data_IF_209423811098
#
_entry.id   IF_209423811098
#
_cell.length_a   1.000
_cell.length_b   1.000
_cell.length_c   1.000
_cell.angle_alpha   90.00
_cell.angle_beta   90.00
_cell.angle_gamma   90.00
#
_symmetry.space_group_name_H-M   'P 1'
#
loop_
_entity.id
_entity.type
_entity.pdbx_description
1 polymer ?
#
# COMPACT_ATOMS: atom_id res chain seq x y z
N UNK A 1 5.23 13.55 6.16
CA UNK A 1 3.74 13.82 4.98
C UNK A 1 2.89 14.88 5.69
N UNK A 2 2.37 15.03 6.55
CA UNK A 2 1.02 15.93 6.98
C UNK A 2 1.71 17.39 6.81
N UNK A 3 2.89 17.37 7.56
CA UNK A 3 3.42 19.01 7.17
C UNK A 3 3.65 19.44 5.86
N UNK A 4 4.69 18.71 5.45
CA UNK A 4 4.88 18.55 3.95
C UNK A 4 3.73 19.36 3.26
N UNK A 5 2.68 18.57 3.14
CA UNK A 5 1.72 19.12 2.39
C UNK A 5 1.11 20.51 2.86
N UNK A 6 0.53 20.35 4.12
CA UNK A 6 0.62 21.98 4.75
C UNK A 6 1.66 22.83 4.39
N UNK A 7 2.28 23.11 4.52
CA UNK A 7 3.21 23.61 3.84
C UNK A 7 3.37 24.21 2.24
N UNK A 8 2.77 23.39 1.31
CA UNK A 8 2.52 23.70 -0.08
C UNK A 8 1.07 23.59 -0.27
N UNK A 9 -0.04 24.37 0.54
CA UNK A 9 -0.89 24.54 0.64
C UNK A 9 -1.91 23.70 0.44
N UNK A 10 -2.01 22.78 1.08
CA UNK A 10 -3.28 22.00 1.52
C UNK A 10 -3.84 22.30 2.40
N UNK A 11 -4.78 22.18 3.05
CA UNK A 11 -5.77 22.20 3.93
C UNK A 11 -6.07 20.94 4.78
N UNK A 12 -6.20 21.53 6.16
CA UNK A 12 -6.30 20.50 7.05
C UNK A 12 -7.42 19.45 6.71
N UNK A 13 -8.60 20.14 5.80
CA UNK A 13 -9.46 19.13 5.95
C UNK A 13 -9.53 18.54 4.51
N UNK A 14 -8.18 18.37 4.02
CA UNK A 14 -7.78 17.80 2.85
C UNK A 14 -7.27 16.32 2.86
N UNK A 15 -6.68 16.54 4.27
CA UNK A 15 -5.62 15.28 4.70
C UNK A 15 -5.80 14.85 5.77
N UNK A 16 -6.22 13.24 5.52
CA UNK A 16 -6.04 12.15 5.98
C UNK A 16 -5.42 11.27 6.01
N UNK A 17 -5.00 10.89 7.95
CA UNK A 17 -4.03 9.46 8.28
C UNK A 17 -4.71 8.51 8.75
N UNK A 18 -4.59 7.22 8.69
CA UNK A 18 -4.64 6.16 9.80
C UNK A 18 -3.76 5.72 9.92
N UNK A 19 -3.53 4.85 10.90
CA UNK A 19 -2.41 3.67 10.85
C UNK A 19 -3.18 2.08 10.47
N UNK A 20 -2.99 1.12 10.54
CA UNK A 20 -3.58 -0.26 10.81
C UNK A 20 -3.19 -0.77 11.91
N UNK A 21 -4.20 -2.28 11.74
CA UNK A 21 -3.99 -2.91 13.35
C UNK A 21 -3.86 -1.65 14.65
N UNK A 22 -2.36 -1.91 15.20
CA UNK A 22 -2.02 -1.63 16.93
C UNK A 22 -1.45 -0.41 16.72
N UNK A 23 -1.22 0.33 15.75
CA UNK A 23 -0.10 1.11 15.13
C UNK A 23 1.20 1.03 15.24
N UNK A 24 1.61 0.19 14.75
CA UNK A 24 3.25 -0.27 14.79
C UNK A 24 3.55 -0.74 16.84
N UNK A 25 2.70 -1.28 17.38
CA UNK A 25 3.00 -2.36 18.66
C UNK A 25 3.28 -3.39 18.71
N UNK A 26 2.46 -4.57 17.08
CA UNK A 26 3.42 -5.40 16.95
C UNK A 26 4.53 -5.36 16.16
N UNK A 27 5.44 -6.32 16.45
CA UNK A 27 7.20 -6.31 15.78
C UNK A 27 6.78 -6.82 14.51
N UNK A 28 7.47 -6.12 13.53
CA UNK A 28 7.55 -6.67 12.03
C UNK A 28 6.97 -7.86 11.54
N UNK A 29 7.81 -9.04 12.48
CA UNK A 29 7.86 -9.99 11.97
C UNK A 29 6.72 -10.71 12.21
N UNK A 30 5.72 -10.70 13.31
CA UNK A 30 5.14 -10.74 13.58
C UNK A 30 3.12 -10.32 13.27
N UNK A 31 3.70 -9.39 11.95
CA UNK A 31 2.11 -9.03 11.13
C UNK A 31 2.07 -9.95 10.39
N UNK A 32 0.77 -10.52 10.99
CA UNK A 32 -0.87 -10.84 9.72
C UNK A 32 -1.41 -9.63 8.92
N UNK A 33 -1.57 -10.14 7.74
CA UNK A 33 -2.54 -8.92 7.31
C UNK A 33 -4.10 -9.36 7.27
N UNK A 34 -4.23 -9.14 8.73
CA UNK A 34 -5.79 -9.47 9.04
C UNK A 34 -6.85 -8.36 8.60
N UNK A 35 -8.19 -9.18 8.54
CA UNK A 35 -9.46 -8.69 7.68
C UNK A 35 -9.87 -7.26 8.36
N UNK A 36 -9.49 -7.49 9.90
CA UNK A 36 -9.71 -6.14 11.00
C UNK A 36 -8.83 -4.64 10.46
N UNK A 37 -8.09 -4.97 9.78
CA UNK A 37 -6.87 -4.44 9.30
C UNK A 37 -7.38 -3.16 8.27
N UNK A 38 -7.60 -4.36 7.52
CA UNK A 38 -8.46 -4.23 5.80
C UNK A 38 -9.60 -2.87 5.93
N UNK A 39 -10.36 -3.64 6.58
CA UNK A 39 -11.79 -3.17 6.92
C UNK A 39 -11.67 -1.35 7.57
N UNK A 40 -10.61 -1.49 8.56
CA UNK A 40 -10.00 -0.15 9.03
C UNK A 40 -9.75 0.84 7.80
N UNK A 41 -8.96 0.60 6.79
CA UNK A 41 -8.72 1.41 5.62
C UNK A 41 -9.70 1.29 5.13
N UNK A 42 -10.11 0.15 4.40
CA UNK A 42 -11.78 0.64 3.83
C UNK A 42 -12.35 1.33 4.48
N UNK A 43 -13.00 1.47 5.56
CA UNK A 43 -14.13 2.50 5.70
C UNK A 43 -13.51 3.80 6.25
N UNK A 44 -12.05 4.26 6.35
CA UNK A 44 -11.35 5.35 6.14
C UNK A 44 -11.74 6.03 4.45
N UNK A 45 -11.26 5.47 3.71
CA UNK A 45 -11.37 5.82 2.33
C UNK A 45 -12.71 6.16 1.81
N UNK A 46 -14.06 5.40 2.35
CA UNK A 46 -15.41 5.30 2.15
C UNK A 46 -15.68 6.34 2.47
N UNK A 47 -15.28 7.11 4.36
CA UNK A 47 -15.85 7.89 5.27
C UNK A 47 -15.09 9.22 4.23
N UNK A 48 -14.17 9.28 3.88
CA UNK A 48 -13.34 10.91 2.89
C UNK A 48 -14.43 10.85 1.59
N UNK A 49 -14.44 9.59 1.03
CA UNK A 49 -15.04 10.35 0.03
C UNK A 49 -16.72 10.70 0.10
N UNK A 50 -17.26 10.00 1.39
CA UNK A 50 -18.37 10.72 1.32
C UNK A 50 -18.24 11.87 2.11
N UNK A 51 -17.36 12.46 2.69
CA UNK A 51 -17.34 13.63 3.31
C UNK A 51 -17.09 15.26 2.49
N UNK A 52 -15.79 14.63 1.72
CA UNK A 52 -15.24 15.48 0.72
C UNK A 52 -16.38 15.52 -0.94
N UNK A 53 -17.02 14.30 -1.14
CA UNK A 53 -17.96 14.56 -2.47
C UNK A 53 -17.10 13.81 -3.44
N UNK A 54 -15.62 13.77 -3.24
CA UNK A 54 -14.66 14.03 -5.07
C UNK A 54 -14.22 12.22 -4.75
N UNK A 55 -13.83 12.04 -5.62
CA UNK A 55 -12.66 10.72 -5.71
C UNK A 55 -11.47 11.63 -4.58
N UNK A 56 -11.00 10.39 -4.04
CA UNK A 56 -9.87 10.20 -3.38
C UNK A 56 -8.69 9.88 -3.80
N UNK A 57 -7.48 10.60 -3.33
CA UNK A 57 -6.19 10.42 -3.65
C UNK A 57 -5.62 9.35 -2.17
N UNK A 58 -4.54 8.49 -2.45
CA UNK A 58 -4.00 7.03 -2.04
C UNK A 58 -2.83 7.25 -1.70
N UNK A 59 -2.05 7.79 -0.38
CA UNK A 59 -0.51 7.09 -0.60
C UNK A 59 -0.61 6.03 0.60
N UNK A 60 -0.32 5.03 -0.02
CA UNK A 60 0.19 3.89 1.15
C UNK A 60 1.38 3.74 1.32
N UNK A 61 2.09 3.03 2.49
CA UNK A 61 3.59 3.18 2.72
C UNK A 61 3.72 1.64 3.19
N UNK A 62 4.66 0.60 3.01
CA UNK A 62 5.50 -0.90 3.33
C UNK A 62 4.26 -1.08 3.24
N UNK A 63 3.92 -2.10 4.34
CA UNK A 63 2.48 -3.39 4.69
C UNK A 63 1.34 -2.38 4.59
N UNK A 64 0.84 -1.12 4.65
CA UNK A 64 -0.05 -0.32 4.42
C UNK A 64 -0.37 -0.34 2.75
N UNK A 65 0.39 -1.01 1.85
CA UNK A 65 0.03 -0.71 0.56
C UNK A 65 -0.21 -2.05 0.16
N UNK A 66 0.16 -3.31 0.16
CA UNK A 66 -1.12 -4.82 -0.02
C UNK A 66 -2.16 -4.01 1.18
N UNK A 67 -2.60 -3.80 1.96
CA UNK A 67 -3.82 -3.83 3.21
C UNK A 67 -4.67 -2.78 2.33
N UNK A 68 -4.24 -1.92 1.98
CA UNK A 68 -4.84 -0.42 1.13
C UNK A 68 -5.34 -1.03 -0.19
N UNK A 69 -4.32 -1.95 -0.85
CA UNK A 69 -5.20 -2.90 -2.24
C UNK A 69 -5.87 -3.76 -1.76
N UNK A 70 -6.33 -4.84 -0.83
CA UNK A 70 -6.88 -5.04 -0.16
C UNK A 70 -8.50 -4.40 0.02
N UNK A 71 -8.31 -3.31 0.74
CA UNK A 71 -9.29 -2.64 1.06
C UNK A 71 -9.88 -1.86 -0.14
N UNK A 72 -9.40 -1.69 -1.06
CA UNK A 72 -9.87 -1.49 -2.49
C UNK A 72 -10.43 -2.32 -3.50
N UNK A 73 -10.16 -3.92 -3.14
CA UNK A 73 -10.03 -4.74 -4.33
C UNK A 73 -11.88 -5.05 -3.66
N UNK A 74 -11.94 -5.26 -2.53
CA UNK A 74 -13.68 -5.61 -1.50
C UNK A 74 -12.81 -6.92 -2.07
N UNK A 75 -14.15 -7.92 -2.29
CA UNK A 75 -14.24 -9.33 -1.74
C UNK A 75 -14.28 -9.69 -0.50
N UNK A 76 -14.05 -11.08 -0.66
CA UNK A 76 -13.79 -11.64 0.82
C UNK A 76 -12.71 -11.35 1.52
N UNK A 77 -12.79 -11.12 2.85
CA UNK A 77 -11.51 -11.41 3.23
C UNK A 77 -10.80 -13.07 3.74
N UNK A 78 -9.61 -13.01 3.53
CA UNK A 78 -8.75 -13.93 3.16
C UNK A 78 -8.51 -15.21 4.31
N UNK A 79 -8.68 -14.09 5.57
CA UNK A 79 -8.17 -14.94 7.04
C UNK A 79 -9.82 -14.93 7.41
N UNK A 80 -10.89 -14.18 7.36
CA UNK A 80 -11.94 -14.20 7.98
C UNK A 80 -13.33 -14.90 7.41
N UNK A 81 -13.08 -14.65 5.77
CA UNK A 81 -13.89 -14.89 4.87
C UNK A 81 -15.23 -13.90 4.79
N UNK A 82 -14.69 -12.86 5.85
CA UNK A 82 -16.22 -11.48 5.55
C UNK A 82 -15.86 -11.17 4.72
N UNK A 83 -17.05 -10.20 4.03
CA UNK A 83 -17.61 -9.73 2.62
C UNK A 83 -17.03 -8.42 2.94
N UNK A 84 -16.30 -7.88 2.29
CA UNK A 84 -15.85 -6.23 2.15
C UNK A 84 -16.97 -5.54 1.84
N UNK A 85 -17.50 -6.33 0.41
CA UNK A 85 -18.31 -5.77 -0.79
C UNK A 85 -17.65 -5.37 -1.85
N UNK A 86 -17.98 -4.71 -2.65
CA UNK A 86 -17.31 -4.55 -4.34
C UNK A 86 -16.29 -3.59 -4.19
N UNK A 87 -15.30 -3.76 -5.59
CA UNK A 87 -14.48 -2.68 -5.21
C UNK A 87 -14.34 -1.01 -4.77
N UNK A 88 -13.73 -0.77 -4.48
CA UNK A 88 -13.57 1.27 -4.48
C UNK A 88 -12.78 1.75 -5.51
N UNK A 89 -12.80 0.88 -6.94
CA UNK A 89 -11.94 1.58 -7.64
C UNK A 89 -12.35 3.00 -8.21
N UNK A 90 -13.53 3.25 -8.59
CA UNK A 90 -14.59 4.06 -9.11
C UNK A 90 -14.03 5.61 -8.17
N UNK A 91 -13.99 5.15 -6.77
CA UNK A 91 -13.70 6.19 -5.99
C UNK A 91 -12.40 6.45 -5.52
N UNK A 92 -11.54 6.35 -6.52
CA UNK A 92 -9.62 6.48 -6.45
C UNK A 92 -9.76 7.19 -7.32
N UNK A 93 -8.74 8.37 -7.33
CA UNK A 93 -8.15 9.02 -8.73
C UNK A 93 -7.07 8.77 -8.54
N UNK A 94 -5.75 8.84 -8.24
CA UNK A 94 -4.78 8.40 -7.63
C UNK A 94 -4.46 7.50 -6.60
N UNK A 95 -3.69 5.69 -6.89
CA UNK A 95 -3.30 5.16 -5.79
C UNK A 95 -1.67 5.09 -6.06
N UNK A 96 -1.12 5.64 -4.96
CA UNK A 96 0.33 5.88 -4.68
C UNK A 96 0.78 4.30 -3.91
N UNK A 97 1.83 3.68 -4.16
CA UNK A 97 2.60 3.02 -3.26
C UNK A 97 3.82 3.39 -3.26
N UNK A 98 4.06 3.87 -1.80
CA UNK A 98 5.39 3.89 -1.33
C UNK A 98 6.11 2.88 -0.86
N UNK A 99 7.64 2.48 -1.04
CA UNK A 99 7.75 1.18 -0.30
C UNK A 99 7.50 -0.06 -0.38
N UNK A 100 6.00 -0.23 -0.72
CA UNK A 100 5.25 -1.31 -0.67
C UNK A 100 5.43 -2.28 -1.12
N UNK A 101 5.05 -3.37 -0.31
CA UNK A 101 5.70 -4.81 0.11
C UNK A 101 4.10 -5.76 -0.92
N UNK A 102 3.81 -5.16 -2.03
CA UNK A 102 3.05 -5.80 -2.98
C UNK A 102 3.46 -7.20 -3.53
N UNK A 103 4.29 -7.45 -3.54
CA UNK A 103 4.91 -9.21 -3.79
C UNK A 103 5.84 -9.80 -2.86
N UNK A 104 5.73 -9.11 -1.57
CA UNK A 104 5.92 -9.74 -0.45
C UNK A 104 7.21 -9.17 -0.04
N UNK A 105 8.17 -9.67 0.77
CA UNK A 105 9.22 -9.25 1.91
C UNK A 105 10.19 -10.11 1.26
N UNK A 106 11.08 -9.69 0.89
CA UNK A 106 12.98 -10.68 0.67
C UNK A 106 12.51 -11.45 1.99
N UNK A 107 13.07 -11.00 3.38
CA UNK A 107 13.41 -11.93 4.03
C UNK A 107 12.79 -13.55 4.60
N UNK A 108 11.41 -13.15 3.73
CA UNK A 108 10.37 -14.52 3.90
C UNK A 108 11.16 -15.97 2.45
N UNK A 109 12.22 -15.72 1.99
CA UNK A 109 13.06 -16.80 1.30
C UNK A 109 13.06 -17.94 2.47
N UNK A 110 13.28 -17.53 3.73
CA UNK A 110 13.79 -18.69 4.46
C UNK A 110 11.93 -19.19 5.22
N UNK A 111 12.33 -20.83 4.75
CA UNK A 111 11.35 -21.78 5.10
C UNK A 111 10.30 -21.54 5.66
N UNK A 112 10.31 -20.38 6.92
CA UNK A 112 9.62 -20.61 8.46
C UNK A 112 8.49 -19.99 8.31
N UNK A 113 7.10 -20.38 7.86
CA UNK A 113 5.60 -20.11 7.18
C UNK A 113 4.77 -19.71 8.23
N UNK A 114 5.45 -18.35 9.82
CA UNK A 114 4.76 -18.16 10.86
C UNK A 114 4.99 -16.68 10.44
N UNK A 115 4.19 -16.12 11.39
CA UNK A 115 3.62 -14.69 11.77
C UNK A 115 3.73 -14.00 10.00
N UNK A 116 4.91 -12.67 10.14
CA UNK A 116 4.63 -12.22 8.45
C UNK A 116 5.11 -12.67 7.26
N UNK A 117 5.64 -14.23 7.46
CA UNK A 117 5.94 -14.98 6.45
C UNK A 117 4.88 -16.46 6.28
N UNK A 118 3.95 -16.36 7.05
CA UNK A 118 2.48 -17.12 6.51
C UNK A 118 2.38 -17.04 5.02
N UNK A 119 1.57 -18.45 4.41
CA UNK A 119 1.26 -18.42 3.48
C UNK A 119 -0.23 -18.20 2.92
N UNK A 120 -0.44 -17.90 4.27
CA UNK A 120 -2.41 -16.76 3.88
C UNK A 120 -2.54 -15.75 4.33
N UNK A 121 -1.83 -15.34 4.95
CA UNK A 121 -1.81 -13.48 5.26
C UNK A 121 -0.85 -13.02 5.66
N UNK A 122 0.00 -13.52 5.20
CA UNK A 122 1.45 -13.03 5.55
C UNK A 122 2.26 -12.21 4.03
N UNK A 123 3.47 -12.04 4.17
CA UNK A 123 4.01 -11.47 2.99
C UNK A 123 5.22 -12.43 2.25
N UNK A 124 4.64 -13.43 2.70
CA UNK A 124 5.56 -14.79 2.11
C UNK A 124 4.51 -14.06 0.27
N UNK A 125 5.69 -14.44 -0.53
CA UNK A 125 5.20 -14.32 -2.20
C UNK A 125 4.15 -14.90 -2.71
N UNK A 126 4.17 -16.18 -2.12
CA UNK A 126 2.98 -17.18 -2.74
C UNK A 126 2.26 -17.12 -1.52
N UNK A 127 1.48 -16.25 -0.77
CA UNK A 127 0.42 -16.00 0.10
C UNK A 127 -0.55 -15.95 -0.65
N UNK A 128 -1.73 -16.54 0.16
CA UNK A 128 -3.18 -16.45 -0.11
C UNK A 128 -3.57 -15.20 -0.60
N UNK A 129 -3.13 -14.08 0.38
CA UNK A 129 -3.27 -12.96 0.62
C UNK A 129 -2.86 -12.04 -1.03
N UNK A 130 -1.65 -12.28 -1.07
CA UNK A 130 -0.87 -11.83 -1.79
C UNK A 130 -1.24 -11.96 -3.52
N UNK A 131 -1.41 -13.33 -3.52
CA UNK A 131 -2.48 -14.25 -4.99
C UNK A 131 -3.70 -13.43 -5.20
N UNK A 132 -4.65 -13.45 -4.05
CA UNK A 132 -5.66 -12.31 -4.43
C UNK A 132 -5.41 -10.91 -4.84
N UNK A 133 -5.05 -10.12 -4.14
CA UNK A 133 -4.51 -8.76 -4.98
C UNK A 133 -3.58 -8.55 -5.93
N UNK A 134 -2.76 -9.47 -6.20
CA UNK A 134 -2.26 -9.71 -7.37
C UNK A 134 -2.60 -10.73 -8.52
N UNK A 135 -4.36 -11.14 -8.19
CA UNK A 135 -4.93 -11.91 -9.01
C UNK A 135 -5.45 -10.65 -10.59
N UNK A 136 -5.71 -9.71 -9.70
CA UNK A 136 -5.88 -8.46 -10.57
C UNK A 136 -5.51 -7.31 -10.82
N UNK A 137 -5.58 -6.52 -12.44
CA UNK A 137 -4.59 -5.97 -12.24
C UNK A 137 -5.62 -4.30 -12.58
N UNK A 138 -4.80 -3.33 -12.23
CA UNK A 138 -5.41 -1.74 -12.24
C UNK A 138 -7.06 -1.45 -11.62
N UNK A 139 -6.70 -1.91 -10.48
CA UNK A 139 -8.28 -1.67 -9.76
C UNK A 139 -7.78 -0.59 -8.80
N UNK A 140 -6.76 -0.44 -8.44
CA UNK A 140 -6.09 0.45 -7.05
C UNK A 140 -7.36 2.02 -7.37
N UNK A 141 -6.83 2.26 -8.99
CA UNK A 141 -7.62 3.65 -9.24
C UNK A 141 -7.22 4.19 -10.42
N UNK A 142 -7.46 5.01 -10.73
CA UNK A 142 -7.57 5.70 -12.02
C UNK A 142 -6.04 5.89 -12.53
N UNK A 143 -5.34 6.46 -11.69
CA UNK A 143 -3.41 6.15 -11.67
C UNK A 143 -3.05 5.70 -10.97
N UNK A 144 -2.13 4.72 -11.01
CA UNK A 144 -1.74 3.74 -9.94
C UNK A 144 -0.41 4.35 -10.42
N UNK A 145 0.83 4.31 -9.04
CA UNK A 145 2.33 4.65 -9.07
C UNK A 145 2.40 3.66 -8.74
N UNK A 146 4.24 3.69 -8.50
CA UNK A 146 5.22 3.03 -7.06
C UNK A 146 6.34 3.75 -6.64
N UNK A 147 6.40 4.21 -5.72
CA UNK A 147 7.87 4.91 -5.58
C UNK A 147 8.29 3.77 -4.76
N UNK A 148 9.75 3.01 -4.59
CA UNK A 148 10.93 2.02 -4.53
C UNK A 148 12.52 2.44 -4.56
N UNK A 149 12.80 1.31 -3.21
CA UNK A 149 14.77 1.47 -3.60
C UNK A 149 15.22 0.23 -4.05
N UNK A 150 15.81 0.51 -4.88
CA UNK A 150 17.05 -0.83 -4.58
C UNK A 150 17.92 -1.21 -3.29
N UNK A 151 17.41 -0.59 -2.35
CA UNK A 151 18.51 -0.64 -1.04
C UNK A 151 17.23 -0.65 -0.02
N UNK A 152 16.26 -0.94 -0.56
CA UNK A 152 14.93 -1.03 0.65
C UNK A 152 15.31 -2.80 1.61
N UNK A 153 15.87 -1.94 2.87
CA UNK A 153 16.33 -2.96 3.48
C UNK A 153 15.31 -4.06 4.65
N UNK A 154 14.01 -3.60 4.41
CA UNK A 154 12.89 -4.27 5.10
C UNK A 154 12.34 -5.24 3.90
N UNK A 155 11.35 -4.56 2.99
CA UNK A 155 11.03 -5.40 1.88
C UNK A 155 11.64 -5.47 0.56
N UNK A 156 13.01 -4.95 0.19
CA UNK A 156 13.86 -5.66 -0.69
C UNK A 156 13.20 -5.50 -1.99
N UNK A 157 14.90 -5.39 -2.93
CA UNK A 157 13.88 -5.03 -4.45
C UNK A 157 13.51 -6.17 -5.42
N UNK A 158 13.92 -7.55 -4.88
CA UNK A 158 13.67 -8.53 -5.75
C UNK A 158 13.52 -9.74 -4.90
N UNK A 159 12.22 -10.02 -5.15
CA UNK A 159 11.94 -11.69 -4.65
C UNK A 159 11.00 -12.22 -5.39
N UNK A 160 10.90 -13.82 -5.42
CA UNK A 160 10.42 -14.49 -6.03
C UNK A 160 10.06 -14.21 -7.56
N UNK A 161 11.41 -14.09 -8.02
CA UNK A 161 11.64 -13.37 -9.55
C UNK A 161 11.15 -12.05 -9.82
N UNK A 162 10.91 -11.65 -9.32
CA UNK A 162 9.85 -9.99 -9.70
C UNK A 162 10.28 -9.13 -8.65
N UNK A 163 10.21 -7.64 -9.05
CA UNK A 163 10.30 -6.76 -8.43
C UNK A 163 9.25 -6.50 -6.93
N UNK A 164 9.35 -6.39 -5.88
CA UNK A 164 8.66 -6.50 -4.97
C UNK A 164 7.79 -5.77 -4.39
N UNK A 165 8.01 -4.26 -4.81
CA UNK A 165 6.98 -3.15 -4.67
C UNK A 165 6.31 -2.34 -5.86
N UNK A 166 6.77 -2.82 -7.39
CA UNK A 166 6.07 -2.37 -8.04
C UNK A 166 4.59 -2.97 -8.59
N UNK A 167 3.48 -2.01 -8.79
CA UNK A 167 2.56 -2.72 -9.38
C UNK A 167 2.43 -3.31 -10.69
N UNK A 168 1.69 -4.43 -10.86
CA UNK A 168 1.42 -4.93 -12.14
C UNK A 168 0.66 -3.92 -12.87
N UNK A 169 0.61 -3.50 -14.11
CA UNK A 169 -0.14 -2.77 -14.73
C UNK A 169 -0.73 -1.09 -13.94
N UNK A 170 0.77 -1.28 -13.47
CA UNK A 170 0.41 0.51 -13.14
C UNK A 170 0.97 1.56 -14.12
N UNK A 171 0.12 2.77 -14.06
CA UNK A 171 1.04 3.61 -14.65
C UNK A 171 2.30 4.46 -15.12
N UNK A 172 2.66 3.89 -14.32
CA UNK A 172 4.50 4.17 -14.02
C UNK A 172 4.79 3.84 -12.61
N UNK A 173 6.40 4.08 -12.50
CA UNK A 173 7.03 3.71 -11.10
C UNK A 173 8.34 4.39 -11.39
N UNK A 174 9.11 4.60 -10.11
CA UNK A 174 10.16 5.55 -9.68
C UNK A 174 10.58 4.40 -8.60
N UNK A 175 11.91 3.91 -9.50
CA UNK A 175 13.07 3.71 -8.41
C UNK A 175 14.30 4.73 -8.16
N UNK A 176 13.94 4.47 -6.74
CA UNK A 176 15.42 5.58 -6.27
C UNK A 176 16.85 4.35 -5.66
N UNK A 177 17.52 5.05 -5.78
CA UNK A 177 19.17 4.31 -5.29
C UNK A 177 19.40 4.16 -3.88
N UNK A 178 19.63 3.92 -3.53
CA UNK A 178 20.92 4.20 -1.85
C UNK A 178 19.82 4.75 -1.00
N UNK A 179 18.46 4.67 -1.12
CA UNK A 179 17.52 4.82 0.28
C UNK A 179 17.28 3.24 0.93
N UNK A 180 16.93 3.67 1.94
CA UNK A 180 16.27 2.80 3.09
C UNK A 180 15.16 2.66 3.00
N UNK A 181 14.22 1.73 3.59
CA UNK A 181 12.93 1.54 3.54
C UNK A 181 12.23 2.96 4.35
N UNK A 182 12.64 3.54 5.24
CA UNK A 182 12.12 4.33 5.98
C UNK A 182 12.95 5.86 5.44
N UNK A 183 13.74 6.03 4.29
CA UNK A 183 14.34 7.50 3.73
C UNK A 183 13.18 7.60 2.11
N UNK A 184 12.79 5.95 2.02
CA UNK A 184 12.43 6.03 0.16
C UNK A 184 10.57 6.96 0.74
N UNK A 185 9.93 6.81 2.01
CA UNK A 185 9.35 8.03 2.33
C UNK A 185 9.58 9.38 2.20
N UNK A 186 10.67 10.04 3.34
CA UNK A 186 10.74 10.57 3.95
C UNK A 186 11.32 11.58 2.80
N UNK A 187 12.53 11.02 1.66
CA UNK A 187 12.73 11.63 0.84
C UNK A 187 12.31 11.68 -0.10
N UNK A 188 10.97 10.90 -0.71
CA UNK A 188 10.00 11.31 -1.96
C UNK A 188 8.73 12.11 -1.59
N UNK A 189 8.78 12.74 -0.30
CA UNK A 189 7.22 13.43 0.16
C UNK A 189 6.92 14.22 -1.21
N UNK A 190 7.91 15.35 -2.04
CA UNK A 190 7.39 16.37 -2.79
C UNK A 190 7.14 15.35 -4.08
N UNK A 191 7.83 14.28 -4.46
CA UNK A 191 7.35 13.44 -5.82
C UNK A 191 6.26 12.55 -5.05
N UNK A 192 5.96 12.14 -3.61
CA UNK A 192 4.48 11.77 -3.66
C UNK A 192 3.55 13.01 -3.74
N UNK A 193 3.80 14.17 -3.59
CA UNK A 193 2.31 15.31 -3.97
C UNK A 193 2.25 15.24 -5.41
N UNK A 194 3.60 15.00 -6.20
CA UNK A 194 3.33 15.48 -7.14
C UNK A 194 2.59 14.06 -8.42
N UNK A 195 2.58 13.35 -7.52
CA UNK A 195 2.07 12.19 -8.49
C UNK A 195 0.76 12.54 -8.17
N UNK A 196 0.38 12.37 -6.90
CA UNK A 196 -1.19 12.56 -6.71
C UNK A 196 -1.62 13.80 -7.05
N UNK A 197 -1.14 15.38 -7.41
CA UNK A 197 -1.54 16.52 -7.75
C UNK A 197 -1.24 16.78 -9.80
N UNK A 198 -0.66 15.90 -9.93
CA UNK A 198 0.28 16.16 -11.34
C UNK A 198 0.32 14.55 -12.17
N UNK A 199 -0.29 13.90 -11.41
CA UNK A 199 0.14 12.48 -12.21
C UNK A 199 1.47 12.47 -12.82
N UNK A 200 2.52 12.38 -12.49
CA UNK A 200 3.97 13.03 -12.65
C UNK A 200 4.87 13.11 -11.55
N UNK A 201 5.95 11.97 -11.46
CA UNK A 201 7.02 12.62 -10.96
C UNK A 201 7.38 14.25 -10.26
N UNK A 202 7.47 15.04 -11.43
CA UNK A 202 8.24 16.16 -11.29
C UNK A 202 6.83 17.59 -12.03
#
# INVERSE_FOLDING_TARGET
MVNHLLARGYNRSEIYGTTWGDGGLTTTGLIDLKCSYVKQIRSMIIAVRQYTGTRVDVIAYGVGSPLARKAILGGDCVDTREILGPPLTELIDTYLSVAGANYGIISCFIPIPVGACNRRTGLHCRSTFLQDINGQISYEGTFIFSIFSDSDEKVGYRGCNTLLSPIRGETGFVKKELLSHDLTIDKTYEMQRNFIQKQRPF
#
